data_IF_456723097751
#
_entry.id   IF_456723097751
#
_cell.length_a   1.000
_cell.length_b   1.000
_cell.length_c   1.000
_cell.angle_alpha   90.00
_cell.angle_beta   90.00
_cell.angle_gamma   90.00
#
_symmetry.space_group_name_H-M   'P 1'
#
loop_
_entity.id
_entity.type
_entity.pdbx_description
1 polymer ?
#
# COMPACT_ATOMS: atom_id res chain seq x y z
N UNK A 1 6.46 9.25 -9.11
CA UNK A 1 5.55 8.85 -9.79
C UNK A 1 5.69 8.26 -11.15
N UNK A 2 6.38 9.33 -11.84
CA UNK A 2 6.91 9.04 -12.97
C UNK A 2 7.95 7.57 -13.34
N UNK A 3 8.72 6.81 -12.29
CA UNK A 3 8.92 5.49 -12.31
C UNK A 3 8.20 5.03 -11.80
N UNK A 4 7.16 5.03 -11.45
CA UNK A 4 6.06 4.08 -11.34
C UNK A 4 5.23 3.87 -12.71
N UNK A 5 4.55 5.18 -13.36
CA UNK A 5 4.57 4.89 -14.45
C UNK A 5 5.29 3.89 -15.48
N UNK A 6 6.23 4.02 -15.65
CA UNK A 6 7.73 3.46 -16.38
C UNK A 6 7.68 2.05 -15.95
N UNK A 7 7.92 1.38 -14.86
CA UNK A 7 7.56 0.41 -14.37
C UNK A 7 6.26 -1.01 -14.74
N UNK A 8 4.78 0.22 -14.02
CA UNK A 8 3.92 -0.14 -14.29
C UNK A 8 3.40 -0.43 -16.19
N UNK A 9 4.16 0.44 -16.97
CA UNK A 9 4.44 0.24 -18.37
C UNK A 9 5.15 -1.25 -18.42
N UNK A 10 6.32 -1.16 -18.23
CA UNK A 10 7.27 -2.53 -18.42
C UNK A 10 6.32 -3.54 -17.66
N UNK A 11 5.80 -3.37 -16.52
CA UNK A 11 5.03 -5.17 -16.56
C UNK A 11 4.28 -5.30 -17.38
N UNK A 12 2.94 -4.27 -17.02
CA UNK A 12 2.22 -4.96 -18.29
C UNK A 12 2.97 -5.43 -19.68
N UNK A 13 3.75 -4.30 -20.09
CA UNK A 13 4.31 -5.24 -21.58
C UNK A 13 4.99 -6.51 -21.54
N UNK A 14 5.87 -6.72 -20.49
CA UNK A 14 6.19 -7.98 -20.18
C UNK A 14 5.01 -9.18 -19.84
N UNK A 15 4.28 -9.40 -19.25
CA UNK A 15 2.66 -9.91 -19.80
C UNK A 15 1.81 -9.58 -20.78
N UNK A 16 2.95 -9.24 -21.67
CA UNK A 16 1.61 -8.83 -23.52
C UNK A 16 0.45 -8.15 -23.55
N UNK A 17 0.04 -7.20 -21.96
CA UNK A 17 -1.52 -7.10 -21.76
C UNK A 17 -1.54 -5.81 -22.61
N UNK A 18 -2.62 -5.80 -23.36
CA UNK A 18 -2.85 -3.59 -23.90
C UNK A 18 -3.29 -3.26 -22.82
N UNK A 19 -3.58 -1.96 -22.86
CA UNK A 19 -3.98 -1.21 -21.61
C UNK A 19 -5.53 -1.17 -20.91
N UNK A 20 -6.30 -1.61 -22.21
CA UNK A 20 -7.70 -2.14 -22.11
C UNK A 20 -7.90 -3.05 -21.29
N UNK A 21 -6.92 -4.06 -21.78
CA UNK A 21 -7.12 -5.35 -21.06
C UNK A 21 -6.47 -5.78 -19.66
N UNK A 22 -5.60 -4.43 -19.14
CA UNK A 22 -5.50 -4.67 -17.68
C UNK A 22 -6.51 -3.71 -17.29
N UNK A 23 -6.92 -2.28 -17.67
CA UNK A 23 -7.64 -1.56 -17.26
C UNK A 23 -9.13 -2.38 -16.76
N UNK A 24 -9.31 -3.40 -17.38
CA UNK A 24 -10.38 -4.19 -17.51
C UNK A 24 -10.32 -4.98 -16.05
N UNK A 25 -9.17 -5.63 -16.05
CA UNK A 25 -8.68 -6.64 -14.81
C UNK A 25 -8.61 -5.80 -13.28
N UNK A 26 -8.03 -4.69 -13.52
CA UNK A 26 -7.52 -3.63 -12.54
C UNK A 26 -9.03 -2.86 -11.93
N UNK A 27 -10.21 -2.94 -12.93
CA UNK A 27 -11.60 -2.29 -12.44
C UNK A 27 -11.40 -1.10 -12.59
N UNK A 28 -10.59 -0.49 -13.36
CA UNK A 28 -10.33 1.21 -14.01
C UNK A 28 -10.49 1.32 -15.22
N UNK A 29 -10.17 3.43 -15.63
CA UNK A 29 -10.50 3.22 -17.08
C UNK A 29 -8.94 3.02 -18.06
N UNK A 30 -9.24 2.48 -19.08
CA UNK A 30 -7.71 2.37 -19.70
C UNK A 30 -6.65 3.92 -19.92
N UNK A 31 -7.81 4.97 -20.25
CA UNK A 31 -7.34 6.41 -20.45
C UNK A 31 -7.09 6.82 -18.88
N UNK A 32 -7.14 6.28 -17.52
CA UNK A 32 -6.48 6.54 -16.42
C UNK A 32 -5.64 6.00 -16.36
N UNK A 33 -5.26 4.88 -16.48
CA UNK A 33 -4.15 3.53 -17.07
C UNK A 33 -2.97 3.96 -18.04
N UNK A 34 -3.40 4.69 -19.26
CA UNK A 34 -2.75 5.31 -20.09
C UNK A 34 -2.01 6.76 -19.10
N UNK A 35 -2.45 7.45 -18.53
CA UNK A 35 -1.97 8.60 -17.56
C UNK A 35 -0.92 8.31 -16.31
N UNK A 36 -1.57 7.40 -15.84
CA UNK A 36 -0.83 6.61 -14.61
C UNK A 36 0.51 6.54 -15.36
N UNK A 37 0.51 5.38 -16.50
CA UNK A 37 2.07 5.32 -17.09
C UNK A 37 2.69 6.57 -17.67
N UNK A 38 2.10 7.48 -18.41
CA UNK A 38 3.09 8.51 -18.26
C UNK A 38 3.46 9.63 -17.04
N UNK A 39 2.83 8.96 -15.72
CA UNK A 39 3.37 10.02 -14.86
C UNK A 39 2.24 11.48 -14.47
N UNK A 40 1.34 11.37 -14.85
CA UNK A 40 0.61 12.25 -15.14
C UNK A 40 -0.77 11.89 -14.08
N UNK A 41 -0.87 11.09 -13.78
CA UNK A 41 -1.85 10.84 -12.65
C UNK A 41 -1.34 10.09 -11.08
N UNK A 42 -1.76 10.27 -9.99
CA UNK A 42 -1.57 10.03 -8.62
C UNK A 42 -2.80 8.47 -8.69
N UNK A 43 -2.07 7.62 -8.10
CA UNK A 43 -3.31 6.46 -8.02
C UNK A 43 -3.74 6.01 -6.51
N UNK A 44 -4.29 6.17 -5.99
CA UNK A 44 -5.18 5.95 -4.63
C UNK A 44 -3.91 4.14 -4.40
N UNK A 45 -3.99 4.10 -3.19
CA UNK A 45 -3.25 2.30 -2.65
C UNK A 45 -4.13 1.48 -2.92
N UNK A 46 -5.45 1.64 -2.93
CA UNK A 46 -6.42 0.65 -3.74
C UNK A 46 -6.35 0.29 -4.71
N UNK A 47 -6.03 1.33 -5.86
CA UNK A 47 -6.08 1.11 -7.23
C UNK A 47 -4.48 0.51 -7.95
N UNK A 48 -3.90 0.98 -6.72
CA UNK A 48 -1.93 0.29 -7.34
C UNK A 48 -2.51 -0.91 -6.77
N UNK A 49 -3.00 -1.65 -5.35
CA UNK A 49 -3.41 -2.86 -5.24
C UNK A 49 -3.76 -3.73 -6.28
N UNK A 50 -4.99 -2.76 -7.01
CA UNK A 50 -5.87 -3.53 -8.11
C UNK A 50 -5.21 -4.36 -9.04
N UNK A 51 -4.25 -2.90 -9.62
CA UNK A 51 -3.27 -2.88 -10.61
C UNK A 51 -2.21 -3.78 -10.46
N UNK A 52 -1.62 -4.37 -9.61
CA UNK A 52 -0.42 -4.76 -8.89
C UNK A 52 -0.80 -6.35 -8.95
N UNK A 53 -2.37 -6.53 -7.99
CA UNK A 53 -2.20 -8.22 -8.30
C UNK A 53 -3.23 -8.35 -9.47
N UNK A 54 -3.41 -7.54 -10.69
CA UNK A 54 -3.85 -7.55 -12.02
C UNK A 54 -3.00 -8.27 -13.23
N UNK A 55 -1.62 -7.74 -12.20
CA UNK A 55 -0.59 -8.15 -13.13
C UNK A 55 0.81 -9.11 -12.50
N UNK A 56 -0.18 -10.03 -10.93
CA UNK A 56 0.67 -10.80 -10.51
C UNK A 56 1.91 -10.56 -9.91
N UNK A 57 1.81 -9.23 -9.27
CA UNK A 57 3.02 -8.63 -8.60
C UNK A 57 2.84 -7.95 -7.16
N UNK A 58 4.00 -8.07 -6.81
CA UNK A 58 3.12 -6.98 -5.30
C UNK A 58 3.12 -5.57 -5.48
N UNK A 59 2.72 -4.51 -4.73
CA UNK A 59 2.59 -3.24 -4.92
C UNK A 59 4.13 -2.73 -4.88
N UNK A 60 5.09 -3.39 -3.86
CA UNK A 60 6.05 -2.90 -3.76
C UNK A 60 7.18 -3.11 -4.56
N UNK A 61 7.12 -3.88 -5.90
CA UNK A 61 7.86 -3.83 -6.89
C UNK A 61 7.77 -2.66 -7.71
N UNK A 62 6.51 -1.91 -7.30
CA UNK A 62 6.62 -0.61 -8.19
C UNK A 62 7.13 0.52 -7.57
N UNK A 63 8.02 -0.11 -6.23
CA UNK A 63 9.20 0.93 -5.73
C UNK A 63 10.35 0.30 -5.29
N UNK A 64 10.38 -0.56 -5.67
CA UNK A 64 12.23 -1.54 -5.18
C UNK A 64 12.62 -1.00 -6.51
N UNK A 65 14.12 -0.81 -6.10
CA UNK A 65 15.33 -0.42 -7.01
C UNK A 65 15.84 -2.28 -7.10
N UNK A 66 16.40 -2.20 -8.61
CA UNK A 66 16.81 -3.32 -8.97
C UNK A 66 17.56 -4.53 -8.04
N UNK A 67 18.65 -3.54 -7.47
CA UNK A 67 19.66 -3.57 -6.49
C UNK A 67 18.95 -3.65 -4.42
N UNK A 68 18.13 -3.55 -5.08
CA UNK A 68 17.64 -4.16 -3.33
C UNK A 68 17.84 -5.55 -3.24
N UNK A 69 18.62 -5.89 -2.95
CA UNK A 69 19.24 -7.50 -2.75
C UNK A 69 19.57 -8.01 -1.53
N UNK A 70 19.54 -7.12 -0.27
CA UNK A 70 20.53 -7.23 0.84
C UNK A 70 18.83 -8.13 1.87
N UNK A 71 19.72 -8.72 2.43
CA UNK A 71 18.85 -9.87 3.73
C UNK A 71 19.39 -9.01 5.15
N UNK A 72 19.72 -7.95 5.43
CA UNK A 72 20.18 -7.18 6.37
C UNK A 72 18.46 -7.65 7.70
N UNK A 73 19.42 -8.26 8.53
CA UNK A 73 18.65 -8.52 10.06
C UNK A 73 18.43 -6.90 10.41
N UNK A 74 18.92 -5.82 9.97
CA UNK A 74 18.58 -4.55 10.96
C UNK A 74 18.81 -3.70 9.25
N UNK A 75 17.44 -2.86 9.54
CA UNK A 75 17.57 -1.82 8.24
C UNK A 75 17.15 -0.93 8.97
N UNK A 76 18.06 0.32 8.75
CA UNK A 76 18.37 1.78 9.17
C UNK A 76 17.23 2.08 8.49
N UNK A 77 16.67 3.77 9.50
CA UNK A 77 15.94 4.66 8.72
C UNK A 77 15.84 5.52 7.57
N UNK A 78 17.08 5.64 6.97
CA UNK A 78 17.39 6.22 6.00
C UNK A 78 17.57 5.50 4.91
N UNK A 79 17.31 3.89 5.19
CA UNK A 79 17.29 2.93 4.24
C UNK A 79 15.82 1.65 3.74
N UNK A 80 14.61 2.50 4.60
CA UNK A 80 13.39 2.00 4.43
C UNK A 80 13.18 2.95 3.06
N UNK A 81 12.31 1.79 2.48
CA UNK A 81 12.10 2.00 1.09
C UNK A 81 10.79 2.94 1.51
N UNK A 82 10.02 3.79 0.75
CA UNK A 82 9.59 4.75 0.82
C UNK A 82 7.85 4.86 -0.17
N UNK A 83 6.92 4.09 0.49
CA UNK A 83 5.64 4.12 -0.43
C UNK A 83 5.02 5.48 -0.46
N UNK A 84 5.08 6.49 -0.98
CA UNK A 84 4.01 7.59 -1.06
C UNK A 84 2.81 8.08 -1.49
N UNK A 85 1.69 7.86 -0.92
CA UNK A 85 0.50 8.30 -1.38
C UNK A 85 -0.03 9.71 -1.29
N UNK A 86 0.15 10.24 -2.43
CA UNK A 86 -0.22 11.90 -2.17
C UNK A 86 -1.49 11.78 -1.96
N UNK A 87 -2.29 11.21 -2.75
CA UNK A 87 -4.26 11.37 -2.80
C UNK A 87 -4.71 10.74 -1.61
N UNK A 88 -3.84 9.88 -0.68
CA UNK A 88 -4.20 9.43 0.87
C UNK A 88 -3.58 10.21 1.79
N UNK A 89 -2.48 10.93 1.86
CA UNK A 89 -2.05 11.89 2.51
C UNK A 89 -1.38 11.10 3.32
N UNK A 90 -0.72 9.78 2.97
CA UNK A 90 -0.35 9.25 4.11
C UNK A 90 1.17 8.54 3.35
N UNK A 91 2.31 8.44 3.96
CA UNK A 91 3.65 8.03 4.10
C UNK A 91 3.81 6.31 4.41
N UNK A 92 3.96 5.70 3.77
CA UNK A 92 4.26 4.06 4.22
C UNK A 92 5.99 3.67 3.77
N UNK A 93 6.42 3.46 4.74
CA UNK A 93 7.78 2.91 4.84
C UNK A 93 7.71 1.31 5.14
N UNK A 94 8.48 0.61 4.58
CA UNK A 94 8.69 -0.70 4.62
C UNK A 94 9.90 -0.86 5.86
N UNK A 95 9.61 -1.96 7.13
CA UNK A 95 10.55 -1.88 7.78
C UNK A 95 11.32 -3.37 7.35
N UNK A 96 11.49 -3.53 6.24
CA UNK A 96 12.31 -4.65 5.78
C UNK A 96 12.52 -3.96 4.16
N UNK A 97 13.59 -4.71 3.54
CA UNK A 97 14.29 -4.39 2.79
C UNK A 97 13.64 -4.86 1.60
N UNK A 98 13.46 -6.36 1.44
CA UNK A 98 12.70 -6.89 0.69
C UNK A 98 11.54 -7.92 1.15
N UNK A 99 10.91 -9.09 0.50
CA UNK A 99 9.63 -9.48 1.17
C UNK A 99 9.73 -10.96 1.20
N UNK A 100 11.01 -11.33 -0.38
CA UNK A 100 11.41 -12.15 -0.91
C UNK A 100 11.80 -13.33 0.73
N UNK A 101 10.90 -14.86 0.43
CA UNK A 101 10.43 -15.58 1.55
C UNK A 101 10.07 -15.22 2.59
N UNK A 102 9.49 -14.20 3.16
CA UNK A 102 9.13 -13.17 3.99
C UNK A 102 7.42 -14.15 4.49
N UNK A 103 7.02 -14.27 5.70
CA UNK A 103 5.83 -14.10 6.27
C UNK A 103 5.15 -13.22 6.54
N UNK A 104 5.97 -12.28 6.48
CA UNK A 104 5.05 -11.18 7.04
C UNK A 104 5.90 -10.00 6.14
N UNK A 105 4.67 -8.83 6.73
CA UNK A 105 5.41 -7.22 6.16
C UNK A 105 5.11 -6.01 6.52
N UNK A 106 6.29 -6.03 7.38
CA UNK A 106 5.74 -4.78 9.06
C UNK A 106 6.21 -3.27 8.12
N UNK A 107 5.56 -2.43 8.55
CA UNK A 107 5.56 -1.06 7.23
C UNK A 107 5.67 0.03 8.85
N UNK A 108 6.10 1.04 8.60
CA UNK A 108 5.93 2.53 9.86
C UNK A 108 5.16 3.55 8.63
N UNK A 109 3.83 3.63 9.20
CA UNK A 109 2.79 4.10 8.08
C UNK A 109 2.91 5.36 9.07
N UNK A 110 2.92 6.99 8.45
CA UNK A 110 2.70 8.35 8.70
C UNK A 110 1.23 8.27 8.18
N UNK A 111 0.26 9.01 9.09
CA UNK A 111 -1.12 9.48 7.90
C UNK A 111 -1.42 10.81 8.62
N UNK A 112 -1.32 11.28 7.61
CA UNK A 112 -1.26 13.17 8.06
C UNK A 112 -3.11 13.46 8.26
N UNK A 113 -3.87 14.52 9.26
CA UNK A 113 -4.93 14.46 9.26
C UNK A 113 -5.73 14.41 7.90
N UNK A 114 -6.99 13.82 8.14
CA UNK A 114 -7.72 13.31 7.09
C UNK A 114 -6.87 12.39 5.75
N UNK A 115 -5.90 12.29 6.27
CA UNK A 115 -5.27 10.94 5.42
C UNK A 115 -6.06 9.74 5.82
N UNK A 116 -5.62 9.31 4.60
CA UNK A 116 -6.46 7.54 4.67
C UNK A 116 -6.45 6.59 3.04
N UNK A 117 -6.85 5.77 3.35
CA UNK A 117 -6.80 4.71 1.96
C UNK A 117 -7.97 5.22 1.02
N UNK A 118 -8.65 5.79 1.15
CA UNK A 118 -9.82 6.40 0.23
C UNK A 118 -10.65 5.41 -0.20
N UNK A 119 -11.12 4.64 -0.01
CA UNK A 119 -12.14 3.33 -0.21
C UNK A 119 -11.74 1.99 0.99
N UNK A 120 -12.70 1.23 0.49
CA UNK A 120 -12.66 -0.17 1.37
C UNK A 120 -12.10 -1.07 -0.31
N UNK A 121 -11.41 -1.85 0.64
CA UNK A 121 -10.53 -3.03 -0.61
C UNK A 121 -10.49 -4.42 0.83
N UNK A 122 -10.15 -5.45 0.32
CA UNK A 122 -10.02 -6.79 0.61
C UNK A 122 -8.68 -7.54 -0.13
N UNK A 123 -7.93 -8.21 0.80
CA UNK A 123 -6.64 -9.38 0.11
C UNK A 123 -6.86 -10.59 1.16
N UNK A 124 -6.20 -11.28 1.16
CA UNK A 124 -5.70 -12.81 1.45
C UNK A 124 -4.93 -12.28 2.61
N UNK A 125 -5.04 -12.85 3.69
CA UNK A 125 -3.92 -13.04 4.99
C UNK A 125 -5.27 -12.06 6.26
N UNK A 126 -3.80 -11.63 6.75
CA UNK A 126 -4.35 -11.21 8.06
C UNK A 126 -3.96 -9.54 8.82
N UNK A 127 -3.83 -8.56 9.01
CA UNK A 127 -3.30 -7.77 9.68
C UNK A 127 -3.15 -7.40 11.05
N UNK A 128 -2.08 -6.93 11.43
CA UNK A 128 -1.93 -6.45 12.79
C UNK A 128 -1.60 -5.02 12.79
N UNK A 129 -1.38 -4.18 13.95
CA UNK A 129 -0.95 -2.95 14.02
C UNK A 129 -1.20 -2.05 15.36
N UNK A 130 -0.24 -1.57 15.67
CA UNK A 130 -0.48 -0.46 17.00
C UNK A 130 -0.36 0.76 16.56
N UNK A 131 -0.96 1.90 17.12
CA UNK A 131 -0.88 3.45 17.57
C UNK A 131 0.24 3.99 18.01
N UNK A 132 1.36 4.41 17.44
CA UNK A 132 2.35 4.40 18.11
C UNK A 132 2.31 6.26 18.30
N UNK A 133 1.31 7.30 17.75
CA UNK A 133 1.05 8.49 17.75
C UNK A 133 -0.26 8.55 17.31
N UNK A 134 -1.19 9.51 17.56
CA UNK A 134 -2.67 10.08 17.05
C UNK A 134 -3.78 8.79 17.32
N UNK A 135 -4.31 8.64 16.38
CA UNK A 135 -5.56 7.39 16.30
C UNK A 135 -5.86 7.60 15.28
N UNK A 136 -6.45 6.24 14.93
CA UNK A 136 -6.70 5.51 13.87
C UNK A 136 -8.01 5.24 13.85
N UNK A 137 -8.92 5.17 13.08
CA UNK A 137 -9.98 4.85 12.77
C UNK A 137 -9.85 3.50 11.91
N UNK A 138 -10.30 2.45 11.68
CA UNK A 138 -10.51 1.92 10.70
C UNK A 138 -12.16 1.25 10.72
N UNK A 139 -12.28 0.78 9.29
CA UNK A 139 -13.93 0.39 9.16
C UNK A 139 -13.49 -0.95 8.75
N UNK A 140 -14.42 -2.15 9.34
CA UNK A 140 -14.62 -3.31 8.67
C UNK A 140 -15.71 -3.47 8.37
N UNK A 141 -15.91 -4.40 7.33
CA UNK A 141 -17.43 -4.40 7.13
C UNK A 141 -18.54 -3.67 7.17
N UNK A 142 -17.97 -2.00 7.58
CA UNK A 142 -18.94 -1.42 7.40
C UNK A 142 -19.00 -0.42 9.03
N UNK A 143 -18.37 -1.34 9.87
CA UNK A 143 -17.92 -0.92 11.64
C UNK A 143 -17.14 -0.06 11.47
N UNK A 144 -16.83 0.78 12.52
CA UNK A 144 -16.36 1.84 12.22
C UNK A 144 -15.53 1.47 14.15
N UNK A 145 -13.95 1.30 14.12
CA UNK A 145 -13.71 1.18 15.39
C UNK A 145 -12.28 2.11 15.16
N UNK A 146 -12.16 2.97 16.44
CA UNK A 146 -11.24 3.81 16.88
C UNK A 146 -10.42 2.86 17.36
N UNK A 147 -8.91 3.49 17.15
CA UNK A 147 -8.03 2.54 17.74
C UNK A 147 -6.92 4.15 18.22
N UNK A 148 -6.67 4.17 20.02
CA UNK A 148 -5.76 5.34 20.06
C UNK A 148 -4.28 4.71 20.39
N UNK A 149 -3.88 5.80 20.84
CA UNK A 149 -2.66 5.95 20.91
C UNK A 149 -2.01 4.90 21.79
N UNK A 150 -1.34 3.82 21.87
CA UNK A 150 -1.14 2.71 22.59
C UNK A 150 -1.96 0.99 22.71
N UNK A 151 -2.78 1.35 21.65
CA UNK A 151 -3.99 0.75 21.45
C UNK A 151 -3.34 0.19 20.35
N UNK A 152 -3.64 -1.65 20.20
CA UNK A 152 -3.72 -2.46 18.90
C UNK A 152 -4.73 -3.32 18.32
N UNK A 153 -5.04 -3.29 16.79
CA UNK A 153 -5.55 -3.78 16.34
C UNK A 153 -5.19 -5.51 15.48
N UNK A 154 -6.10 -6.77 15.09
CA UNK A 154 -5.45 -7.54 14.54
C UNK A 154 -7.21 -7.58 14.01
N UNK A 155 -7.29 -8.28 12.66
CA UNK A 155 -8.50 -8.82 11.90
C UNK A 155 -7.69 -9.54 10.64
N UNK A 156 -8.60 -10.34 10.05
CA UNK A 156 -8.74 -10.74 8.91
C UNK A 156 -8.93 -9.41 7.73
N UNK A 157 -7.68 -9.81 6.42
CA UNK A 157 -7.70 -8.81 5.72
C UNK A 157 -8.72 -9.31 4.54
N UNK A 158 -9.35 -10.70 4.51
CA UNK A 158 -10.57 -10.51 3.92
C UNK A 158 -11.97 -9.87 3.63
N UNK A 159 -12.21 -9.48 5.04
CA UNK A 159 -13.22 -8.56 5.25
C UNK A 159 -12.74 -7.48 4.23
N UNK A 160 -14.18 -6.38 4.16
CA UNK A 160 -13.56 -5.07 3.51
C UNK A 160 -13.46 -4.09 4.59
N UNK A 161 -12.14 -3.52 4.30
CA UNK A 161 -11.94 -2.61 5.55
C UNK A 161 -10.77 -1.24 4.33
N UNK A 162 -11.15 -0.25 5.52
CA UNK A 162 -10.70 1.05 5.24
C UNK A 162 -9.90 1.82 6.54
N UNK A 163 -8.91 2.48 6.15
CA UNK A 163 -8.52 3.29 6.91
C UNK A 163 -8.64 4.73 7.05
N UNK A 164 -8.33 5.65 8.19
CA UNK A 164 -8.44 6.96 8.26
C UNK A 164 -7.75 7.79 9.50
N UNK A 165 -7.25 8.83 9.16
CA UNK A 165 -6.80 9.60 10.77
C UNK A 165 -7.72 10.51 10.94
N UNK A 166 -8.65 10.78 12.00
CA UNK A 166 -9.84 11.41 12.06
C UNK A 166 -9.49 12.40 12.86
N UNK A 167 -8.18 12.56 13.08
CA UNK A 167 -7.63 13.10 14.01
C UNK A 167 -7.65 14.95 13.86
N UNK A 168 -6.67 15.55 14.57
CA UNK A 168 -6.02 17.26 13.84
C UNK A 168 -4.49 17.09 13.89
N UNK A 169 -4.04 15.72 14.25
CA UNK A 169 -2.11 15.66 14.34
C UNK A 169 -2.03 14.37 13.32
N UNK A 170 -0.76 14.49 12.91
CA UNK A 170 -0.23 12.92 12.45
C UNK A 170 -0.11 11.72 13.10
N UNK A 171 -1.30 11.05 12.55
CA UNK A 171 -1.07 9.64 13.16
C UNK A 171 0.06 8.42 12.75
N UNK A 172 0.38 7.74 13.59
CA UNK A 172 1.91 6.95 13.58
C UNK A 172 1.71 5.25 13.84
N UNK A 173 1.41 4.60 13.17
CA UNK A 173 1.19 3.44 13.22
C UNK A 173 2.03 2.36 12.76
N UNK A 174 2.88 1.08 13.59
CA UNK A 174 3.24 0.10 13.03
C UNK A 174 2.28 -1.17 12.29
N UNK A 175 2.16 -1.32 11.38
CA UNK A 175 1.60 -2.00 11.08
C UNK A 175 1.90 -3.14 9.95
N UNK A 176 1.65 -4.24 9.91
CA UNK A 176 1.97 -5.55 9.71
C UNK A 176 0.75 -6.41 8.73
N UNK A 177 1.44 -6.64 7.58
CA UNK A 177 0.55 -7.75 6.59
C UNK A 177 1.11 -8.99 6.84
N UNK A 178 -0.04 -9.86 6.83
CA UNK A 178 0.89 -11.47 6.81
C UNK A 178 -0.70 -12.30 5.80
N UNK A 179 -0.31 -12.90 5.00
CA UNK A 179 1.14 -12.78 4.36
C UNK A 179 1.61 -11.89 3.74
N UNK A 180 3.10 -11.39 3.40
CA UNK A 180 2.93 -9.87 2.43
C UNK A 180 2.29 -9.32 1.26
N UNK A 181 1.27 -8.33 0.86
CA UNK A 181 0.37 -8.40 0.44
C UNK A 181 0.44 -6.88 -0.42
N UNK A 182 1.28 -5.92 0.00
CA UNK A 182 1.76 -4.64 -0.48
C UNK A 182 2.63 -4.37 -1.36
#
# INVERSE_FOLDING_TARGET
>A
MEEIGKKLKAYRLGNRMTLKQLANRAGCTDAYLSQLERGHANPSIMILKKIASALGIQVVDFFLEPEATGNDVVLKENDRVNINFKRGEAKIQMLVRNIENKRMQPFYTTIEPGGGSKGSYSHIGEEFGIVLQGELELNLNGKAYRVRRNESFYFSSQEPHSWLNPGKRKTIVIWVDSPPTF
#
